data_IF_153413174445
#
_entry.id   IF_153413174445
#
_cell.length_a   1.000
_cell.length_b   1.000
_cell.length_c   1.000
_cell.angle_alpha   90.00
_cell.angle_beta   90.00
_cell.angle_gamma   90.00
#
_symmetry.space_group_name_H-M   'P 1'
#
loop_
_entity.id
_entity.type
_entity.pdbx_description
1 polymer ?
#
# COMPACT_ATOMS: atom_id res chain seq x y z
N UNK A 1 46.92 -9.06 -13.87
CA UNK A 1 45.53 -9.52 -14.52
C UNK A 1 44.45 -9.08 -13.94
N UNK A 2 43.73 -8.09 -14.94
CA UNK A 2 42.59 -7.68 -14.44
C UNK A 2 41.36 -8.93 -14.41
N UNK A 3 40.36 -9.15 -13.34
CA UNK A 3 39.10 -9.12 -13.49
C UNK A 3 38.47 -9.00 -12.35
N UNK A 4 37.90 -8.09 -11.84
CA UNK A 4 36.56 -8.24 -10.36
C UNK A 4 35.58 -8.86 -11.45
N UNK A 5 35.33 -10.45 -11.25
CA UNK A 5 34.06 -11.12 -11.68
C UNK A 5 33.50 -10.64 -10.54
N UNK A 6 32.34 -9.83 -10.63
CA UNK A 6 31.37 -9.58 -10.07
C UNK A 6 30.16 -10.53 -11.12
N UNK A 7 29.76 -11.97 -10.57
CA UNK A 7 29.53 -12.36 -11.56
C UNK A 7 27.49 -12.65 -10.87
N UNK A 8 26.86 -11.74 -11.75
CA UNK A 8 25.35 -11.56 -11.57
C UNK A 8 24.65 -12.66 -11.43
N UNK A 9 24.30 -12.53 -10.24
CA UNK A 9 22.55 -13.69 -9.28
C UNK A 9 21.84 -12.65 -8.68
N UNK A 10 20.62 -12.50 -9.86
CA UNK A 10 19.18 -12.53 -9.57
C UNK A 10 19.13 -10.47 -8.89
N UNK A 11 18.42 -10.06 -9.47
CA UNK A 11 17.23 -9.01 -8.53
C UNK A 11 17.45 -9.51 -7.35
N UNK A 12 18.06 -8.79 -6.73
CA UNK A 12 17.91 -8.47 -5.05
C UNK A 12 16.80 -7.34 -5.52
N UNK A 13 15.40 -7.55 -5.80
CA UNK A 13 14.56 -6.64 -5.38
C UNK A 13 14.49 -6.90 -3.60
N UNK A 14 14.61 -6.33 -3.00
CA UNK A 14 14.56 -6.34 -1.65
C UNK A 14 13.46 -6.98 -1.41
N UNK A 15 13.45 -7.80 -0.26
CA UNK A 15 12.39 -8.79 0.11
C UNK A 15 10.81 -7.82 -0.06
N UNK A 16 9.97 -8.08 -1.37
CA UNK A 16 9.67 -6.97 -1.67
C UNK A 16 8.34 -7.53 -0.48
N UNK A 17 8.29 -6.38 0.73
CA UNK A 17 7.34 -6.66 1.49
C UNK A 17 5.50 -7.16 0.83
N UNK A 18 5.35 -8.19 0.93
CA UNK A 18 4.62 -8.34 -0.46
C UNK A 18 3.00 -7.66 0.11
N UNK A 19 2.63 -6.39 -0.50
CA UNK A 19 1.30 -5.78 0.68
C UNK A 19 0.40 -6.21 -0.21
N UNK A 20 -0.53 -7.31 0.78
CA UNK A 20 -1.38 -7.73 -0.20
C UNK A 20 -2.93 -6.79 0.45
N UNK A 21 -4.25 -6.55 0.02
CA UNK A 21 -5.51 -6.31 0.23
C UNK A 21 -6.21 -7.23 0.95
N UNK A 22 -6.91 -6.81 1.68
CA UNK A 22 -8.37 -7.55 2.05
C UNK A 22 -8.49 -9.44 1.65
N UNK A 23 -8.45 -9.19 -0.31
CA UNK A 23 -9.02 -10.14 -0.93
C UNK A 23 -7.66 -10.80 -1.48
N UNK A 24 -6.17 -10.53 -1.18
CA UNK A 24 -4.58 -11.11 -1.70
C UNK A 24 -4.40 -10.46 -2.90
N UNK A 25 -5.25 -9.64 -3.32
CA UNK A 25 -4.24 -9.08 -4.34
C UNK A 25 -2.82 -8.10 -4.19
N UNK A 26 -2.38 -8.40 -4.55
CA UNK A 26 -0.46 -7.80 -4.63
C UNK A 26 -1.21 -6.10 -5.13
N UNK A 27 -0.75 -5.34 -4.37
CA UNK A 27 -0.70 -3.91 -4.12
C UNK A 27 0.69 -3.51 -4.95
N UNK A 28 0.49 -2.22 -5.46
CA UNK A 28 1.81 -1.92 -5.91
C UNK A 28 1.78 -0.24 -6.19
N UNK A 29 2.94 0.85 -5.58
CA UNK A 29 2.95 1.73 -6.01
C UNK A 29 2.43 3.02 -7.02
N UNK A 30 1.38 3.63 -6.64
CA UNK A 30 0.53 4.15 -7.17
C UNK A 30 -0.77 3.56 -7.23
N UNK A 31 -1.37 2.45 -7.27
CA UNK A 31 -2.05 1.82 -7.97
C UNK A 31 -3.23 2.48 -7.20
N UNK A 32 -4.92 1.75 -7.65
CA UNK A 32 -5.99 2.20 -7.73
C UNK A 32 -6.43 1.64 -6.40
N UNK A 33 -7.39 2.11 -5.27
CA UNK A 33 -7.84 0.84 -4.05
C UNK A 33 -9.14 1.51 -4.06
N UNK A 34 -10.15 0.45 -3.37
CA UNK A 34 -11.48 0.96 -3.01
C UNK A 34 -11.39 0.27 -1.61
N UNK A 35 -12.19 0.93 -1.09
CA UNK A 35 -12.28 0.53 0.79
C UNK A 35 -13.67 -0.33 0.43
N UNK A 36 -13.35 -1.17 1.28
CA UNK A 36 -13.97 -2.35 1.56
C UNK A 36 -14.84 -2.46 3.20
N UNK A 37 -14.40 -1.41 3.98
CA UNK A 37 -15.14 -1.46 5.27
C UNK A 37 -15.33 0.28 5.81
N UNK A 38 -16.40 0.82 5.85
CA UNK A 38 -16.79 2.07 6.60
C UNK A 38 -15.59 2.50 7.75
N UNK A 39 -15.05 3.60 7.60
CA UNK A 39 -13.79 4.03 8.74
C UNK A 39 -14.43 4.79 9.00
N UNK A 40 -14.22 5.21 10.39
CA UNK A 40 -14.61 6.26 11.30
C UNK A 40 -12.88 7.40 10.93
N UNK A 41 -12.76 8.31 10.65
CA UNK A 41 -11.51 9.40 10.52
C UNK A 41 -11.65 9.72 11.84
N UNK A 42 -10.61 9.95 12.78
CA UNK A 42 -10.06 10.99 14.04
C UNK A 42 -10.34 12.25 13.19
N UNK A 43 -11.07 13.25 13.48
CA UNK A 43 -11.15 14.36 12.88
C UNK A 43 -12.48 14.73 12.21
N UNK A 44 -13.68 13.51 12.40
CA UNK A 44 -15.64 13.81 12.59
C UNK A 44 -15.81 13.42 11.02
N UNK A 45 -15.01 12.92 9.75
CA UNK A 45 -15.42 12.45 8.61
C UNK A 45 -15.16 10.72 8.66
N UNK A 46 -16.60 10.18 7.66
CA UNK A 46 -16.41 8.71 7.68
C UNK A 46 -15.92 8.51 6.41
N UNK A 47 -15.38 7.53 5.83
CA UNK A 47 -14.98 7.09 5.00
C UNK A 47 -15.92 5.80 4.38
N UNK A 48 -16.80 6.18 3.57
CA UNK A 48 -17.74 5.10 3.21
C UNK A 48 -16.75 3.78 2.10
N UNK A 49 -18.42 3.00 2.52
CA UNK A 49 -17.41 1.60 1.72
C UNK A 49 -17.82 2.24 0.26
N UNK A 50 -17.21 1.46 -0.64
CA UNK A 50 -16.57 1.78 -2.12
C UNK A 50 -16.15 3.22 -2.47
N UNK A 51 -15.26 3.61 -1.47
CA UNK A 51 -14.93 4.73 -1.95
C UNK A 51 -13.61 4.87 -2.78
N UNK A 52 -13.25 5.53 -3.71
CA UNK A 52 -12.13 4.99 -4.70
C UNK A 52 -11.07 6.22 -4.63
N UNK A 53 -9.71 5.51 -4.06
CA UNK A 53 -8.67 5.56 -3.73
C UNK A 53 -7.24 5.47 -4.58
N UNK A 54 -6.65 6.64 -5.01
CA UNK A 54 -5.87 6.31 -5.71
C UNK A 54 -4.09 7.25 -5.67
N UNK A 55 -3.55 6.96 -5.95
CA UNK A 55 -2.02 7.00 -6.13
C UNK A 55 -1.86 6.62 -4.10
N UNK A 56 -1.91 4.81 -4.13
CA UNK A 56 -1.45 4.26 -3.07
C UNK A 56 -0.16 4.30 -3.13
N UNK A 57 0.81 4.66 -1.69
CA UNK A 57 2.31 4.51 -1.51
C UNK A 57 2.14 3.27 -0.53
N UNK A 58 3.25 2.23 -0.87
CA UNK A 58 3.30 1.07 0.32
C UNK A 58 4.48 1.78 0.85
N UNK A 59 4.39 1.00 2.57
CA UNK A 59 4.99 1.34 3.73
C UNK A 59 5.73 0.16 3.60
N UNK A 60 7.49 0.03 3.23
CA UNK A 60 7.98 -1.03 3.31
C UNK A 60 8.01 -2.14 4.41
N UNK A 61 7.98 -1.68 5.92
CA UNK A 61 7.74 -1.16 7.21
C UNK A 61 6.56 -1.11 7.85
N UNK A 62 6.13 -2.20 8.44
CA UNK A 62 4.97 -1.67 9.58
C UNK A 62 5.25 -0.89 10.49
N UNK A 63 4.31 0.59 10.20
CA UNK A 63 4.85 1.67 11.31
C UNK A 63 3.45 1.47 11.91
N UNK A 64 3.58 1.53 13.37
CA UNK A 64 2.01 1.19 14.05
C UNK A 64 0.55 0.27 13.45
N UNK A 65 1.28 -0.23 13.07
CA UNK A 65 0.20 -1.17 12.30
C UNK A 65 -0.57 -0.99 10.75
N UNK A 66 0.42 0.37 10.52
CA UNK A 66 -0.62 1.03 8.83
C UNK A 66 0.63 0.04 8.11
N UNK A 67 0.23 -0.56 6.62
CA UNK A 67 1.21 -0.51 6.20
C UNK A 67 0.86 -0.21 4.74
N UNK A 68 -0.07 0.70 4.17
CA UNK A 68 -0.05 1.53 3.22
C UNK A 68 -0.39 3.24 3.17
N UNK A 69 -0.05 3.92 2.83
CA UNK A 69 -0.64 5.19 2.81
C UNK A 69 -1.30 5.33 1.17
N UNK A 70 -2.74 5.93 1.51
CA UNK A 70 -3.57 6.55 -0.05
C UNK A 70 -4.07 7.37 0.44
N UNK A 71 -3.86 8.39 -0.66
CA UNK A 71 -4.76 10.01 -0.99
C UNK A 71 -6.00 9.71 -0.81
N UNK A 72 -6.81 9.93 0.27
CA UNK A 72 -8.31 10.10 -0.40
C UNK A 72 -8.55 11.77 -0.31
N UNK A 73 -9.46 11.48 -1.47
CA UNK A 73 -10.64 12.92 -1.93
C UNK A 73 -11.15 13.70 -0.69
N UNK A 74 -10.58 14.28 -0.59
CA UNK A 74 -11.43 15.23 0.74
C UNK A 74 -10.90 15.27 1.96
N UNK A 75 -9.85 14.07 2.02
CA UNK A 75 -9.18 13.91 3.56
C UNK A 75 -7.97 13.78 3.30
N UNK A 76 -6.99 13.91 1.82
CA UNK A 76 -5.84 13.47 1.95
C UNK A 76 -4.83 12.93 2.12
N UNK A 77 -3.72 12.93 2.55
CA UNK A 77 -2.85 11.49 2.61
C UNK A 77 -3.03 10.00 3.62
N UNK A 78 -4.11 9.46 3.81
CA UNK A 78 -4.30 8.88 5.54
C UNK A 78 -3.50 7.06 5.07
N UNK A 79 -2.83 7.52 6.07
CA UNK A 79 -2.23 5.50 6.56
C UNK A 79 -3.73 5.09 6.68
N UNK A 80 -3.58 3.59 6.08
CA UNK A 80 -4.84 2.69 6.57
C UNK A 80 -3.91 1.31 6.43
N UNK A 81 -4.72 0.30 6.85
CA UNK A 81 -4.05 -1.02 7.16
C UNK A 81 -4.87 -1.56 5.50
N UNK A 82 -3.87 -2.79 4.83
CA UNK A 82 -3.86 -3.49 3.51
C UNK A 82 -5.42 -4.01 4.10
N UNK A 83 -5.53 -4.69 4.86
CA UNK A 83 -7.28 -5.40 5.25
C UNK A 83 -8.29 -4.99 5.07
N UNK A 84 -8.43 -3.26 5.24
CA UNK A 84 -9.77 -2.67 4.83
C UNK A 84 -9.94 -2.06 3.54
N UNK A 85 -8.34 -2.29 2.33
CA UNK A 85 -8.87 -1.87 1.03
C UNK A 85 -8.81 -3.20 0.25
N UNK A 86 -9.51 -2.99 -0.97
CA UNK A 86 -8.99 -3.92 -1.92
C UNK A 86 -8.95 -3.05 -3.62
N UNK A 87 -7.56 -4.14 -4.40
CA UNK A 87 -7.36 -3.42 -5.23
C UNK A 87 -8.75 -3.18 -6.63
N UNK A 88 -9.09 -2.03 -6.97
CA UNK A 88 -9.96 -1.48 -7.49
C UNK A 88 -9.62 -1.19 -9.14
#
# INVERSE_FOLDING_TARGET
MCAHEWVESAEAAAPETVIKDAVGNILQEGDSVSIVKSLKVKGGGAIKIGTKVSGIHLLEELVDGHDIEAKVPGFGQLRLKSSVVKKA
#
